data_IF_108269425226
#
_entry.id   IF_108269425226
#
_cell.length_a   1.000
_cell.length_b   1.000
_cell.length_c   1.000
_cell.angle_alpha   90.00
_cell.angle_beta   90.00
_cell.angle_gamma   90.00
#
_symmetry.space_group_name_H-M   'P 1'
#
loop_
_entity.id
_entity.type
_entity.pdbx_description
1 polymer ?
#
# COMPACT_ATOMS: atom_id res chain seq x y z
N UNK A 1 36.39 1.00 10.74
CA UNK A 1 35.70 -0.50 10.84
C UNK A 1 34.53 -0.92 11.72
N UNK A 2 35.18 -0.12 13.23
CA UNK A 2 33.48 -0.22 14.24
C UNK A 2 32.74 0.64 13.91
N UNK A 3 32.64 1.85 13.54
CA UNK A 3 31.72 2.24 13.17
C UNK A 3 30.67 1.90 11.96
N UNK A 4 31.52 1.51 11.08
CA UNK A 4 30.27 0.91 9.95
C UNK A 4 29.87 -0.33 10.41
N UNK A 5 30.33 -1.30 11.46
CA UNK A 5 29.71 -2.11 11.99
C UNK A 5 28.84 -1.66 13.01
N UNK A 6 28.99 -1.14 13.97
CA UNK A 6 27.55 -0.27 14.63
C UNK A 6 26.61 0.23 13.80
N UNK A 7 26.65 0.64 12.21
CA UNK A 7 25.61 1.12 11.33
C UNK A 7 24.54 0.17 10.99
N UNK A 8 25.17 -1.35 10.97
CA UNK A 8 24.73 -2.32 10.48
C UNK A 8 23.93 -3.85 11.55
N UNK A 9 24.69 -3.34 12.77
CA UNK A 9 23.82 -4.09 13.64
C UNK A 9 22.71 -3.55 14.79
N UNK A 10 22.28 -2.72 15.03
CA UNK A 10 21.33 -2.10 15.36
C UNK A 10 20.44 -0.87 14.50
N UNK A 11 20.08 -1.27 13.89
CA UNK A 11 19.21 -0.33 12.83
C UNK A 11 17.79 0.19 13.69
N UNK A 12 18.75 1.22 14.58
CA UNK A 12 18.02 2.63 15.33
C UNK A 12 17.57 3.41 14.74
N UNK A 13 16.75 4.42 15.67
CA UNK A 13 15.84 5.52 14.89
C UNK A 13 17.14 6.41 14.19
N UNK A 14 18.30 6.25 14.40
CA UNK A 14 19.03 7.22 13.78
C UNK A 14 19.25 6.60 12.10
N UNK A 15 19.63 5.30 12.22
CA UNK A 15 19.95 5.00 10.44
C UNK A 15 18.92 4.92 9.37
N UNK A 16 17.60 5.09 10.44
CA UNK A 16 16.49 5.05 9.54
C UNK A 16 16.18 6.63 9.29
N UNK A 17 16.66 7.65 9.57
CA UNK A 17 16.31 9.26 9.50
C UNK A 17 17.93 9.18 8.61
N UNK A 18 18.92 8.81 8.45
CA UNK A 18 19.80 8.73 7.40
C UNK A 18 19.43 7.88 5.92
N UNK A 19 19.49 7.02 5.89
CA UNK A 19 18.05 5.95 4.89
C UNK A 19 16.98 6.77 4.26
N UNK A 20 16.16 7.90 5.16
CA UNK A 20 14.91 8.18 4.72
C UNK A 20 15.82 9.72 3.66
N UNK A 21 16.93 10.31 4.28
CA UNK A 21 17.03 11.63 3.83
C UNK A 21 17.81 11.09 2.51
N UNK A 22 18.44 10.22 2.95
CA UNK A 22 18.91 9.75 1.13
C UNK A 22 18.15 9.53 0.00
N UNK A 23 16.71 8.82 0.57
CA UNK A 23 15.46 8.71 -0.37
C UNK A 23 14.96 9.73 -0.89
N UNK A 24 14.95 10.35 0.31
CA UNK A 24 14.08 12.30 0.03
C UNK A 24 15.21 12.95 -0.92
N UNK A 25 16.34 12.96 -0.88
CA UNK A 25 17.38 13.62 -1.83
C UNK A 25 17.33 12.70 -3.43
N UNK A 26 17.66 11.77 -3.40
CA UNK A 26 16.99 10.81 -4.50
C UNK A 26 15.95 10.81 -5.35
N UNK A 27 14.95 11.10 -4.33
CA UNK A 27 13.48 10.60 -5.05
C UNK A 27 12.82 12.48 -4.85
N UNK A 28 13.32 13.36 -4.15
CA UNK A 28 12.39 14.17 -3.71
C UNK A 28 11.74 14.38 -2.45
N UNK A 29 11.26 14.72 -1.97
CA UNK A 29 10.41 14.72 -0.82
C UNK A 29 8.70 15.49 -1.46
N UNK A 30 8.61 15.83 -2.79
CA UNK A 30 6.93 15.52 -3.15
C UNK A 30 7.01 14.30 -3.56
N UNK A 31 7.87 13.32 -4.24
CA UNK A 31 7.66 11.93 -4.82
C UNK A 31 6.84 11.06 -4.27
N UNK A 32 7.76 10.67 -2.87
CA UNK A 32 6.51 10.04 -1.68
C UNK A 32 5.46 10.03 -1.54
N UNK A 33 4.95 11.43 -1.02
CA UNK A 33 3.52 11.76 -0.92
C UNK A 33 2.78 11.63 -2.12
N UNK A 34 3.34 12.60 -3.34
CA UNK A 34 2.60 11.75 -5.07
C UNK A 34 2.43 10.31 -5.33
N UNK A 35 3.67 9.66 -4.93
CA UNK A 35 3.31 7.79 -5.14
C UNK A 35 2.56 7.19 -4.19
N UNK A 36 2.53 7.67 -2.78
CA UNK A 36 1.38 7.61 -1.60
C UNK A 36 -0.52 7.71 -2.20
N UNK A 37 -0.45 8.51 -2.46
CA UNK A 37 -1.88 9.31 -2.95
C UNK A 37 -2.18 8.48 -4.60
N UNK A 38 -1.25 7.93 -5.27
CA UNK A 38 -1.36 7.60 -6.71
C UNK A 38 -1.95 5.90 -6.40
N UNK A 39 -0.63 5.39 -5.27
CA UNK A 39 -1.28 3.62 -4.87
C UNK A 39 -2.65 4.03 -3.82
N UNK A 40 -2.46 5.09 -2.54
CA UNK A 40 -3.88 4.68 -2.09
C UNK A 40 -5.42 5.10 -3.43
N UNK A 41 -4.95 5.87 -4.16
CA UNK A 41 -6.22 5.74 -4.75
C UNK A 41 -6.43 4.71 -5.70
N UNK A 42 -5.41 4.13 -6.53
CA UNK A 42 -5.70 2.47 -6.70
C UNK A 42 -6.07 1.45 -6.18
N UNK A 43 -5.47 1.70 -4.42
CA UNK A 43 -5.88 0.18 -4.03
C UNK A 43 -7.51 0.71 -3.52
N UNK A 44 -8.02 1.75 -3.35
CA UNK A 44 -9.21 2.35 -3.11
C UNK A 44 -10.17 1.70 -4.48
N UNK A 45 -10.09 2.26 -5.97
CA UNK A 45 -10.82 1.58 -7.24
C UNK A 45 -10.95 0.30 -7.04
N UNK A 46 -9.84 -0.69 -6.54
CA UNK A 46 -9.56 -2.06 -6.91
C UNK A 46 -10.56 -2.38 -5.88
N UNK A 47 -10.49 -1.77 -4.94
CA UNK A 47 -11.14 -2.58 -3.62
C UNK A 47 -12.61 -2.07 -3.95
N UNK A 48 -13.20 -0.84 -4.84
CA UNK A 48 -14.38 -1.00 -5.17
C UNK A 48 -14.99 -1.73 -6.29
N UNK A 49 -13.93 -1.90 -7.03
CA UNK A 49 -14.72 -2.84 -8.25
C UNK A 49 -14.69 -4.54 -7.78
N UNK A 50 -14.04 -4.65 -6.88
CA UNK A 50 -13.96 -5.42 -6.56
C UNK A 50 -15.46 -6.14 -5.77
N UNK A 51 -15.57 -4.87 -4.89
CA UNK A 51 -16.63 -5.02 -3.71
C UNK A 51 -18.02 -5.05 -4.61
N UNK A 52 -18.31 -4.09 -5.68
CA UNK A 52 -18.98 -4.43 -6.66
C UNK A 52 -19.74 -5.50 -7.43
N UNK A 53 -18.07 -6.13 -8.07
CA UNK A 53 -18.50 -7.31 -8.31
C UNK A 53 -18.85 -9.01 -7.69
N UNK A 54 -18.41 -8.71 -6.11
CA UNK A 54 -19.01 -9.81 -5.37
C UNK A 54 -20.62 -9.54 -4.80
N UNK A 55 -20.90 -8.37 -4.94
CA UNK A 55 -22.27 -7.90 -4.70
C UNK A 55 -22.91 -8.19 -5.46
N UNK A 56 -23.15 -8.26 -6.90
CA UNK A 56 -23.61 -8.88 -7.80
C UNK A 56 -24.02 -9.99 -8.14
N UNK A 57 -22.77 -11.00 -7.81
CA UNK A 57 -22.50 -12.07 -7.55
C UNK A 57 -23.39 -13.10 -6.76
N UNK A 58 -23.19 -12.22 -5.46
CA UNK A 58 -23.96 -12.52 -4.40
C UNK A 58 -25.68 -12.39 -4.64
N UNK A 59 -26.12 -10.76 -5.35
CA UNK A 59 -27.44 -10.45 -6.06
C UNK A 59 -28.23 -11.81 -6.82
N UNK A 60 -27.40 -12.26 -7.84
CA UNK A 60 -27.67 -13.31 -8.75
C UNK A 60 -27.62 -14.34 -8.17
N UNK A 61 -26.77 -15.01 -7.49
CA UNK A 61 -26.93 -16.04 -6.94
C UNK A 61 -28.44 -16.26 -5.53
N UNK A 62 -28.56 -15.87 -5.14
CA UNK A 62 -29.71 -15.34 -4.25
C UNK A 62 -31.08 -15.17 -4.77
N UNK A 63 -31.31 -14.54 -6.43
CA UNK A 63 -32.25 -14.58 -7.78
C UNK A 63 -32.53 -15.75 -7.98
N UNK A 64 -31.78 -16.48 -8.20
CA UNK A 64 -31.55 -17.77 -8.99
C UNK A 64 -32.15 -18.81 -8.12
N UNK A 65 -31.78 -18.60 -6.58
CA UNK A 65 -32.49 -19.74 -5.86
C UNK A 65 -33.72 -19.29 -5.03
N UNK A 66 -34.15 -18.03 -5.89
CA UNK A 66 -35.88 -17.83 -5.05
C UNK A 66 -36.67 -17.72 -6.16
N UNK A 67 -36.20 -17.85 -7.69
CA UNK A 67 -37.22 -18.66 -8.86
C UNK A 67 -36.92 -19.70 -8.92
N UNK A 68 -36.48 -20.63 -8.09
CA UNK A 68 -36.09 -21.95 -8.13
C UNK A 68 -37.30 -22.61 -7.03
N UNK A 69 -38.05 -21.61 -6.12
CA UNK A 69 -38.89 -22.54 -5.11
C UNK A 69 -39.93 -21.75 -5.27
#
# INVERSE_FOLDING_TARGET
>A
MATVFLFLGDVGGSELMVILLVVLVFFGAKRIPELARGLGKGIREFKDATNGIKNEIENTVEKDRKEQL
#
